data_IF_888170138487
#
_entry.id   IF_888170138487
#
_cell.length_a   1.000
_cell.length_b   1.000
_cell.length_c   1.000
_cell.angle_alpha   90.00
_cell.angle_beta   90.00
_cell.angle_gamma   90.00
#
_symmetry.space_group_name_H-M   'P 1'
#
loop_
_entity.id
_entity.type
_entity.pdbx_description
1 polymer ?
#
# COMPACT_ATOMS: atom_id res chain seq x y z
N UNK A 1 6.06 -2.70 11.94
CA UNK A 1 5.36 -2.06 10.60
C UNK A 1 4.78 -2.91 9.69
N UNK A 2 3.30 -2.68 9.74
CA UNK A 2 2.81 -3.59 8.60
C UNK A 2 2.23 -2.43 7.14
N UNK A 3 2.18 -2.16 6.24
CA UNK A 3 1.21 -1.64 5.33
C UNK A 3 1.17 -2.05 3.92
N UNK A 4 0.19 -1.65 3.65
CA UNK A 4 -0.56 -1.98 2.02
C UNK A 4 0.59 -1.78 0.83
N UNK A 5 0.59 -2.77 -0.04
CA UNK A 5 1.69 -2.69 -0.97
C UNK A 5 1.44 -1.13 -2.19
N UNK A 6 0.08 -0.80 -2.15
CA UNK A 6 -0.27 0.38 -2.70
C UNK A 6 -0.51 2.05 -1.90
N UNK A 7 0.42 1.84 -0.88
CA UNK A 7 0.82 3.14 0.22
C UNK A 7 2.21 3.55 -0.59
N UNK A 8 2.22 4.93 -0.08
CA UNK A 8 3.25 5.86 -0.98
C UNK A 8 3.32 6.74 0.11
N UNK A 9 4.82 6.73 0.31
CA UNK A 9 5.52 7.66 1.22
C UNK A 9 6.24 8.59 0.29
N UNK A 10 5.47 10.03 1.04
CA UNK A 10 5.78 11.25 0.64
C UNK A 10 7.11 11.75 0.86
N UNK A 11 6.92 11.53 2.29
CA UNK A 11 8.12 12.32 2.78
C UNK A 11 8.79 11.19 4.17
N UNK A 12 9.83 10.97 4.41
CA UNK A 12 10.92 10.78 5.56
C UNK A 12 9.89 11.33 6.89
N UNK A 13 9.52 10.07 7.93
CA UNK A 13 9.34 10.72 9.12
C UNK A 13 9.58 9.40 10.28
N UNK A 14 10.01 10.08 11.38
CA UNK A 14 10.40 9.36 12.67
C UNK A 14 9.23 8.40 12.94
N UNK A 15 9.06 6.74 12.85
CA UNK A 15 7.93 5.49 13.60
C UNK A 15 8.00 5.57 14.55
N UNK A 16 8.12 6.57 16.22
CA UNK A 16 9.16 5.84 16.90
C UNK A 16 7.37 5.83 17.97
N UNK A 17 6.21 5.93 17.96
CA UNK A 17 5.53 6.05 18.58
C UNK A 17 5.14 3.81 18.52
N UNK A 18 4.85 3.90 19.94
CA UNK A 18 4.29 2.53 20.29
C UNK A 18 3.68 1.68 20.05
N UNK A 19 2.52 1.97 19.49
CA UNK A 19 1.42 2.27 18.57
C UNK A 19 1.14 3.14 16.88
N UNK A 20 0.91 2.45 16.25
CA UNK A 20 0.41 3.14 15.31
C UNK A 20 -1.00 2.92 14.48
N UNK A 21 -1.96 2.85 14.82
CA UNK A 21 -3.63 3.07 13.87
C UNK A 21 -3.54 4.19 12.77
N UNK A 22 -4.17 3.63 11.71
CA UNK A 22 -4.46 4.62 10.64
C UNK A 22 -6.11 4.79 10.35
N UNK A 23 -6.10 5.46 9.94
CA UNK A 23 -7.44 5.68 9.52
C UNK A 23 -8.14 6.32 8.31
N UNK A 24 -9.26 5.89 7.46
CA UNK A 24 -9.79 6.11 6.39
C UNK A 24 -10.79 7.43 5.90
N UNK A 25 -11.18 7.76 5.31
CA UNK A 25 -12.69 8.12 5.13
C UNK A 25 -13.28 7.51 3.98
N UNK A 26 -14.58 7.38 4.39
CA UNK A 26 -15.59 6.72 3.16
C UNK A 26 -16.62 7.89 2.30
N UNK A 27 -17.26 7.66 2.09
CA UNK A 27 -18.38 8.91 1.26
C UNK A 27 -19.02 10.27 2.13
N UNK A 28 -18.60 9.94 3.28
CA UNK A 28 -19.22 10.70 4.71
C UNK A 28 -17.42 11.15 4.92
N UNK A 29 -17.13 12.45 4.69
CA UNK A 29 -15.99 12.71 5.02
C UNK A 29 -15.76 13.40 6.48
N UNK A 30 -17.05 13.42 7.05
CA UNK A 30 -16.80 13.31 8.64
C UNK A 30 -16.79 12.30 9.40
N UNK A 31 -16.46 11.08 9.12
CA UNK A 31 -16.71 10.47 9.49
C UNK A 31 -15.21 9.28 9.35
N UNK A 32 -14.09 9.26 10.21
CA UNK A 32 -13.39 8.32 9.83
C UNK A 32 -13.60 7.25 10.58
N UNK A 33 -12.86 6.28 9.84
CA UNK A 33 -12.67 4.91 10.27
C UNK A 33 -11.02 3.91 10.43
N UNK A 34 -11.08 3.46 11.57
CA UNK A 34 -9.54 2.39 11.32
C UNK A 34 -9.48 2.35 10.43
N UNK A 35 -8.53 1.70 9.78
CA UNK A 35 -8.17 1.36 8.47
C UNK A 35 -7.21 0.02 8.83
N UNK A 36 -6.65 -0.91 8.03
CA UNK A 36 -5.79 -1.66 7.97
C UNK A 36 -4.22 -1.54 7.35
N UNK A 37 -4.51 -0.79 6.52
CA UNK A 37 -3.55 -0.53 5.50
C UNK A 37 -2.07 0.23 5.73
N UNK A 38 -1.72 0.48 7.46
CA UNK A 38 -0.82 0.77 7.68
C UNK A 38 -1.12 0.89 9.20
N UNK A 39 0.03 -0.34 9.91
CA UNK A 39 0.23 -0.67 11.40
C UNK A 39 1.33 -0.68 11.87
N UNK A 40 1.37 -0.18 12.94
CA UNK A 40 2.40 -0.50 13.83
C UNK A 40 2.32 -0.82 15.19
N UNK A 41 2.53 -1.94 15.54
CA UNK A 41 2.94 -2.28 16.76
C UNK A 41 4.31 -3.19 17.03
N UNK A 42 4.73 -3.97 18.54
CA UNK A 42 5.91 -4.02 18.68
C UNK A 42 5.38 -6.05 18.62
N UNK A 43 6.67 -6.52 18.07
CA UNK A 43 6.93 -8.22 17.86
C UNK A 43 6.59 -8.50 18.85
N UNK A 44 5.72 -9.58 18.83
CA UNK A 44 5.31 -10.24 20.24
C UNK A 44 4.78 -9.39 21.35
N UNK A 45 3.67 -8.47 21.15
CA UNK A 45 3.01 -7.67 21.87
C UNK A 45 1.55 -8.51 22.56
N UNK A 46 1.43 -8.32 23.47
CA UNK A 46 0.19 -8.88 23.69
C UNK A 46 -1.20 -8.49 22.65
N UNK A 47 -1.50 -7.02 22.51
CA UNK A 47 -2.44 -6.93 21.42
C UNK A 47 -1.89 -7.66 19.84
N UNK A 48 -1.07 -7.99 19.53
CA UNK A 48 -0.63 -8.68 18.51
C UNK A 48 -1.15 -9.99 18.65
N UNK A 49 -1.14 -10.62 19.49
CA UNK A 49 -0.97 -12.10 20.31
C UNK A 49 -2.21 -12.56 20.03
N UNK A 50 -3.21 -11.51 20.72
CA UNK A 50 -4.55 -11.33 21.05
C UNK A 50 -5.66 -11.29 20.10
N UNK A 51 -5.12 -9.95 18.82
CA UNK A 51 -5.74 -10.04 17.62
C UNK A 51 -5.58 -11.55 17.03
N UNK A 52 -4.38 -12.22 16.96
CA UNK A 52 -4.42 -13.69 15.74
C UNK A 52 -5.39 -14.51 16.38
N UNK A 53 -5.59 -14.84 18.04
CA UNK A 53 -6.32 -15.63 18.86
C UNK A 53 -7.37 -15.70 18.48
N UNK A 54 -8.10 -14.22 18.81
CA UNK A 54 -9.87 -14.13 18.71
C UNK A 54 -9.79 -13.74 16.53
N UNK A 55 -8.77 -13.46 15.84
CA UNK A 55 -9.14 -14.13 14.63
C UNK A 55 -9.33 -15.53 14.17
N UNK A 56 -8.58 -16.40 14.84
CA UNK A 56 -8.25 -17.92 14.48
C UNK A 56 -10.16 -17.99 14.91
N UNK A 57 -10.53 -18.15 16.15
CA UNK A 57 -11.77 -17.94 16.98
C UNK A 57 -12.86 -17.76 15.95
N UNK A 58 -12.89 -17.00 15.18
CA UNK A 58 -13.74 -16.27 14.09
C UNK A 58 -13.62 -17.22 12.95
N UNK A 59 -12.44 -17.79 12.47
CA UNK A 59 -12.12 -18.04 11.18
C UNK A 59 -12.25 -19.61 11.37
N UNK A 60 -12.15 -20.08 12.20
CA UNK A 60 -12.38 -21.83 13.24
C UNK A 60 -13.80 -22.11 12.73
N UNK A 61 -14.82 -21.10 13.31
CA UNK A 61 -16.39 -21.07 13.60
C UNK A 61 -16.94 -20.93 12.30
N UNK A 62 -16.10 -20.53 10.55
CA UNK A 62 -17.25 -19.75 9.78
C UNK A 62 -16.60 -20.59 8.57
N UNK A 63 -16.92 -21.07 7.43
CA UNK A 63 -16.81 -21.31 6.60
C UNK A 63 -16.02 -20.61 5.28
N UNK A 64 -16.67 -19.16 5.54
CA UNK A 64 -16.22 -17.23 4.70
C UNK A 64 -16.92 -16.80 5.56
N UNK A 65 -15.83 -16.21 5.41
CA UNK A 65 -15.20 -14.40 6.25
C UNK A 65 -16.31 -13.10 5.61
N UNK A 66 -16.82 -12.55 5.61
CA UNK A 66 -17.27 -11.02 5.30
C UNK A 66 -16.30 -10.27 5.05
N UNK A 67 -16.39 -9.18 4.59
CA UNK A 67 -15.03 -8.20 4.45
C UNK A 67 -15.46 -7.01 5.86
N UNK A 68 -14.22 -6.90 6.60
CA UNK A 68 -14.19 -6.34 8.00
C UNK A 68 -14.67 -7.00 8.89
N UNK A 69 -15.27 -8.07 8.96
CA UNK A 69 -14.85 -9.23 9.90
C UNK A 69 -13.66 -9.71 10.75
N UNK A 70 -12.52 -9.59 10.16
CA UNK A 70 -11.01 -9.95 10.50
C UNK A 70 -10.07 -9.17 9.90
N UNK A 71 -11.16 -7.55 10.00
CA UNK A 71 -10.40 -6.20 9.31
C UNK A 71 -10.37 -4.94 10.00
N UNK A 72 -10.59 -3.86 9.15
CA UNK A 72 -10.99 -2.62 9.97
C UNK A 72 -11.86 -2.65 11.14
N UNK A 73 -12.73 -3.38 11.10
CA UNK A 73 -13.74 -3.40 12.09
C UNK A 73 -13.46 -3.70 13.30
N UNK A 74 -13.01 -5.70 13.34
CA UNK A 74 -11.98 -6.36 14.40
C UNK A 74 -11.04 -5.80 14.56
N UNK A 75 -10.19 -4.83 14.04
CA UNK A 75 -9.05 -3.80 14.67
C UNK A 75 -9.85 -2.76 15.62
N UNK A 76 -10.71 -1.89 15.02
CA UNK A 76 -11.39 -0.95 15.89
C UNK A 76 -11.41 -1.55 17.30
N UNK A 77 -12.14 -2.56 16.97
CA UNK A 77 -12.74 -3.05 18.30
C UNK A 77 -11.99 -3.14 19.22
N UNK A 78 -10.77 -4.24 18.89
CA UNK A 78 -9.41 -4.55 19.64
C UNK A 78 -8.65 -3.37 20.40
N UNK A 79 -8.88 -1.92 19.31
CA UNK A 79 -7.94 -1.28 19.31
C UNK A 79 -8.62 0.06 21.17
N UNK A 80 -10.15 -0.25 20.42
CA UNK A 80 -10.89 0.28 21.77
C UNK A 80 -11.10 -0.48 22.92
N UNK A 81 -10.90 -1.84 22.89
CA UNK A 81 -10.93 -3.03 24.07
C UNK A 81 -9.51 -2.71 25.13
N UNK A 82 -8.51 -2.25 24.30
CA UNK A 82 -7.41 -2.07 24.77
C UNK A 82 -7.12 -0.94 25.08
N UNK A 83 -7.86 0.12 25.00
CA UNK A 83 -7.70 1.38 25.24
C UNK A 83 -6.26 2.32 25.01
N UNK A 84 -6.75 1.98 23.27
CA UNK A 84 -5.15 2.17 22.34
C UNK A 84 -5.69 3.06 21.43
N UNK A 85 -6.82 4.41 22.15
CA UNK A 85 -7.42 4.68 20.96
C UNK A 85 -6.41 6.46 20.48
N UNK A 86 -5.14 6.56 21.79
CA UNK A 86 -4.38 7.65 21.55
C UNK A 86 -3.72 7.45 20.71
N UNK A 87 -3.07 6.28 19.95
CA UNK A 87 -2.45 6.09 19.23
C UNK A 87 -2.79 5.91 17.67
N UNK A 88 -4.24 6.65 17.45
CA UNK A 88 -5.00 6.26 16.31
C UNK A 88 -4.59 7.87 15.72
N UNK A 89 -4.18 7.76 14.35
CA UNK A 89 -3.50 9.19 14.01
C UNK A 89 -4.58 9.52 12.83
N UNK A 90 -4.86 10.94 12.45
CA UNK A 90 -5.47 11.50 11.73
C UNK A 90 -5.73 10.84 10.60
N UNK A 91 -6.85 10.78 9.90
CA UNK A 91 -6.69 10.28 8.54
C UNK A 91 -6.05 10.64 7.44
N UNK A 92 -6.07 12.16 7.43
CA UNK A 92 -5.20 12.76 6.82
C UNK A 92 -3.60 12.94 6.42
N UNK A 93 -3.31 12.05 7.44
CA UNK A 93 -1.58 11.54 7.18
C UNK A 93 -1.32 10.49 6.19
N UNK A 94 -2.53 9.81 6.16
CA UNK A 94 -2.77 8.64 5.25
C UNK A 94 -3.56 8.44 4.12
N UNK A 95 -4.45 9.20 4.08
CA UNK A 95 -5.74 8.99 3.24
C UNK A 95 -6.26 10.72 2.98
N UNK A 96 -5.87 11.34 2.18
CA UNK A 96 -6.06 12.64 1.29
C UNK A 96 -7.19 12.43 0.34
N UNK A 97 -7.05 11.68 -0.14
CA UNK A 97 -7.91 10.95 -1.24
C UNK A 97 -9.13 9.69 -0.81
N UNK A 98 -10.35 9.82 -0.56
CA UNK A 98 -11.30 8.67 -0.20
C UNK A 98 -10.79 7.64 -1.06
N UNK A 99 -11.26 6.50 -0.97
CA UNK A 99 -11.35 5.19 -2.47
C UNK A 99 -12.87 5.51 -2.73
N UNK A 100 -13.52 6.06 -3.09
CA UNK A 100 -14.96 6.26 -3.74
C UNK A 100 -14.34 7.33 -4.58
N UNK A 101 -13.56 8.15 -4.21
CA UNK A 101 -13.04 9.60 -5.15
C UNK A 101 -11.81 9.08 -5.66
N UNK A 102 -11.57 7.81 -6.30
CA UNK A 102 -9.79 7.37 -6.31
C UNK A 102 -9.61 8.08 -8.37
N UNK A 103 -10.53 8.22 -8.56
CA UNK A 103 -10.57 9.12 -10.28
C UNK A 103 -9.84 10.43 -10.15
N UNK A 104 -10.37 11.06 -8.81
CA UNK A 104 -8.86 12.47 -8.59
C UNK A 104 -7.46 12.52 -8.16
N UNK A 105 -6.74 10.86 -8.73
CA UNK A 105 -5.35 10.74 -8.65
C UNK A 105 -5.19 10.91 -10.49
N UNK A 106 -6.15 11.44 -11.39
CA UNK A 106 -5.53 10.84 -12.47
C UNK A 106 -6.08 12.94 -13.16
N UNK A 107 -6.29 13.70 -12.01
CA UNK A 107 -7.12 15.11 -12.23
C UNK A 107 -6.42 15.93 -11.59
N UNK A 108 -6.22 17.02 -11.91
CA UNK A 108 -5.33 18.22 -11.69
C UNK A 108 -5.86 18.93 -10.29
N UNK A 109 -6.00 18.17 -9.63
CA UNK A 109 -5.95 18.43 -7.59
C UNK A 109 -4.45 17.73 -7.06
N UNK A 110 -4.49 18.88 -5.76
CA UNK A 110 -3.49 19.07 -5.27
C UNK A 110 -3.51 18.10 -4.28
N UNK A 111 -2.42 17.43 -3.24
CA UNK A 111 -2.41 16.99 -2.15
C UNK A 111 -1.81 17.68 -1.13
N UNK A 112 -2.18 17.56 0.29
CA UNK A 112 -0.97 17.81 0.91
C UNK A 112 -0.03 17.33 1.30
N UNK A 113 1.06 17.58 0.31
CA UNK A 113 2.63 17.22 0.60
C UNK A 113 3.79 16.78 1.73
N UNK A 114 2.93 17.88 2.48
CA UNK A 114 3.70 17.78 4.23
C UNK A 114 2.94 16.73 4.89
N UNK A 115 2.32 15.91 4.33
CA UNK A 115 1.62 14.22 5.24
C UNK A 115 2.31 13.48 4.69
N UNK A 116 2.41 12.02 5.31
CA UNK A 116 3.54 11.10 5.64
C UNK A 116 3.38 10.23 3.77
N UNK A 117 2.43 10.27 4.00
CA UNK A 117 1.75 8.77 3.17
C UNK A 117 0.68 9.24 2.51
N UNK A 118 0.61 8.62 1.22
CA UNK A 118 -1.02 8.31 0.83
C UNK A 118 -1.32 7.35 -0.03
N UNK A 119 -2.42 6.19 0.46
CA UNK A 119 -3.03 5.14 -0.08
C UNK A 119 -3.85 5.72 -1.29
N UNK A 120 -3.13 4.70 -2.53
CA UNK A 120 -3.91 4.59 -4.07
C UNK A 120 -5.12 4.05 -4.17
N UNK A 121 -5.35 2.77 -2.94
CA UNK A 121 -6.02 1.84 -3.54
C UNK A 121 -6.56 1.19 -4.77
N UNK A 122 -5.61 0.15 -5.17
CA UNK A 122 -5.10 -0.09 -6.10
C UNK A 122 -6.37 -1.25 -6.85
N UNK A 123 -7.24 -1.74 -5.56
CA UNK A 123 -8.57 -2.72 -5.72
C UNK A 123 -9.77 -1.62 -6.40
N UNK A 124 -9.47 0.18 -6.37
CA UNK A 124 -10.88 0.57 -6.98
C UNK A 124 -9.94 0.87 -8.08
N UNK A 125 -8.89 0.95 -8.19
CA UNK A 125 -8.66 1.48 -10.05
C UNK A 125 -8.61 0.63 -10.70
N UNK A 126 -8.62 -0.57 -10.08
CA UNK A 126 -9.34 -1.92 -11.04
C UNK A 126 -10.63 -1.97 -11.24
N UNK A 127 -11.77 -2.01 -10.22
CA UNK A 127 -12.93 -1.48 -9.91
C UNK A 127 -13.42 -0.29 -11.15
N UNK A 128 -12.56 0.94 -11.25
CA UNK A 128 -12.55 2.40 -11.95
C UNK A 128 -12.48 1.63 -13.51
N UNK A 129 -11.89 0.84 -13.60
CA UNK A 129 -10.76 0.70 -14.87
C UNK A 129 -10.02 1.76 -15.23
N UNK A 130 -9.26 1.97 -14.50
CA UNK A 130 -8.35 2.60 -14.36
C UNK A 130 -7.03 1.98 -14.84
N UNK A 131 -5.76 2.70 -15.33
CA UNK A 131 -4.77 1.99 -16.08
C UNK A 131 -3.70 2.79 -15.22
N UNK A 132 -3.05 1.58 -14.23
CA UNK A 132 -2.16 1.74 -13.56
C UNK A 132 -0.52 1.67 -14.20
N UNK A 133 -0.48 0.91 -15.20
CA UNK A 133 0.96 0.40 -15.74
C UNK A 133 1.09 1.78 -16.92
N UNK A 134 0.06 2.79 -16.91
CA UNK A 134 0.65 3.90 -17.60
C UNK A 134 1.63 5.07 -17.26
N UNK A 135 2.38 5.68 -17.76
CA UNK A 135 2.71 6.92 -17.61
C UNK A 135 2.15 8.23 -17.70
N UNK A 136 1.45 8.23 -16.58
CA UNK A 136 0.39 9.49 -16.19
C UNK A 136 1.26 10.40 -16.20
N UNK A 137 0.87 11.89 -17.29
CA UNK A 137 1.93 13.42 -17.04
C UNK A 137 1.20 14.20 -16.04
N UNK A 138 -0.04 13.68 -16.10
CA UNK A 138 -0.74 14.69 -14.60
C UNK A 138 -1.33 14.53 -13.91
N UNK A 139 -2.19 15.31 -12.83
CA UNK A 139 -2.69 14.75 -12.07
C UNK A 139 -1.32 14.48 -10.76
N UNK A 140 -1.94 13.86 -9.26
CA UNK A 140 -1.40 13.17 -8.36
C UNK A 140 -0.49 12.42 -8.79
N UNK A 141 -1.15 11.27 -9.27
CA UNK A 141 -0.28 9.85 -9.63
C UNK A 141 1.25 10.43 -10.84
N UNK A 142 0.54 11.00 -11.50
CA UNK A 142 2.12 11.62 -12.98
C UNK A 142 2.72 12.27 -11.95
N UNK A 143 2.46 13.16 -10.87
CA UNK A 143 3.52 13.67 -9.98
C UNK A 143 4.10 12.75 -8.84
N UNK A 144 3.21 12.14 -8.69
CA UNK A 144 4.07 10.82 -7.52
C UNK A 144 5.20 9.98 -8.73
N UNK A 145 4.79 9.66 -9.78
CA UNK A 145 5.71 8.97 -10.86
C UNK A 145 6.66 10.02 -11.08
N UNK A 146 6.59 10.67 -11.58
CA UNK A 146 7.90 11.56 -11.91
C UNK A 146 8.49 12.04 -10.72
N UNK A 147 7.98 12.39 -9.18
CA UNK A 147 9.03 12.75 -7.68
C UNK A 147 9.78 11.57 -8.01
N UNK A 148 9.42 10.41 -7.80
CA UNK A 148 10.12 8.92 -7.79
C UNK A 148 10.80 8.34 -8.87
N UNK A 149 11.03 9.10 -10.20
CA UNK A 149 11.71 8.82 -11.48
C UNK A 149 11.17 7.01 -12.35
N UNK A 150 10.06 7.00 -11.56
CA UNK A 150 9.54 5.52 -11.95
C UNK A 150 9.73 5.23 -13.31
N UNK A 151 9.89 5.66 -14.26
CA UNK A 151 9.93 6.05 -15.97
C UNK A 151 11.56 5.90 -16.31
N UNK A 152 12.36 6.29 -15.39
CA UNK A 152 14.00 6.31 -15.45
C UNK A 152 14.22 4.71 -14.65
N UNK A 153 13.93 4.33 -13.77
CA UNK A 153 13.55 2.91 -12.69
C UNK A 153 13.34 2.13 -13.73
N UNK A 154 12.11 1.94 -14.87
CA UNK A 154 11.43 1.20 -15.43
C UNK A 154 12.38 0.80 -17.12
N UNK A 155 12.70 2.22 -17.23
CA UNK A 155 14.05 1.79 -18.24
C UNK A 155 15.25 1.55 -18.30
N UNK A 156 15.69 1.14 -16.84
CA UNK A 156 16.81 0.60 -16.31
C UNK A 156 16.52 -1.07 -16.28
N UNK A 157 15.49 -1.68 -15.76
CA UNK A 157 15.01 -2.58 -15.26
C UNK A 157 15.39 -3.49 -17.03
N UNK A 158 14.19 -1.99 -17.89
CA UNK A 158 14.07 -3.18 -19.16
C UNK A 158 15.56 -3.37 -20.10
N UNK A 159 16.62 -2.36 -19.61
CA UNK A 159 18.01 -2.31 -20.40
C UNK A 159 18.26 -3.83 -19.64
N UNK A 160 18.54 -3.79 -18.23
CA UNK A 160 19.61 -5.17 -17.84
C UNK A 160 18.69 -6.09 -18.00
N UNK A 161 17.36 -6.52 -18.49
CA UNK A 161 16.96 -7.53 -18.49
C UNK A 161 17.11 -7.87 -20.41
N UNK A 162 17.49 -6.81 -21.15
CA UNK A 162 18.10 -6.86 -22.58
C UNK A 162 19.06 -7.32 -22.65
N UNK A 163 19.86 -6.49 -21.75
CA UNK A 163 21.23 -7.63 -21.52
C UNK A 163 21.09 -8.32 -20.72
N UNK A 164 20.70 -8.72 -19.59
CA UNK A 164 21.40 -10.47 -19.27
C UNK A 164 20.06 -11.39 -20.42
N UNK A 165 19.52 -11.50 -21.34
CA UNK A 165 18.89 -11.99 -21.73
C UNK A 165 19.99 -12.69 -23.22
N UNK A 166 20.26 -11.11 -23.83
CA UNK A 166 21.55 -11.29 -24.80
C UNK A 166 22.93 -11.76 -24.16
N UNK A 167 23.01 -11.83 -22.42
CA UNK A 167 24.41 -12.60 -22.10
C UNK A 167 23.98 -14.32 -21.91
N UNK A 168 22.73 -14.61 -21.89
CA UNK A 168 22.24 -15.53 -21.69
C UNK A 168 22.15 -16.02 -23.63
N UNK A 169 21.72 -15.90 -24.27
CA UNK A 169 21.87 -15.69 -25.85
C UNK A 169 23.56 -15.91 -25.90
N UNK A 170 24.89 -14.83 -25.80
CA UNK A 170 25.54 -15.05 -25.99
C UNK A 170 26.20 -16.42 -25.10
N UNK A 171 26.20 -16.77 -23.69
CA UNK A 171 26.40 -17.97 -23.89
C UNK A 171 26.27 -19.31 -24.14
N UNK A 172 24.52 -19.15 -24.94
CA UNK A 172 24.38 -19.83 -25.90
C UNK A 172 24.66 -20.07 -26.99
N UNK A 173 25.42 -19.04 -27.44
CA UNK A 173 26.49 -19.33 -28.91
C UNK A 173 27.78 -19.48 -28.57
N UNK A 174 28.02 -19.22 -27.75
CA UNK A 174 29.33 -19.38 -27.52
C UNK A 174 29.82 -20.98 -27.22
N UNK A 175 28.46 -21.79 -26.45
CA UNK A 175 28.50 -23.06 -26.16
C UNK A 175 28.16 -23.74 -27.40
N UNK A 176 27.33 -23.45 -28.29
CA UNK A 176 26.59 -24.00 -29.69
C UNK A 176 28.33 -23.59 -30.84
N UNK A 177 29.08 -22.99 -30.79
CA UNK A 177 29.90 -22.34 -31.54
C UNK A 177 31.02 -23.08 -31.30
N UNK A 178 31.58 -23.57 -30.22
CA UNK A 178 32.64 -23.96 -29.77
C UNK A 178 32.15 -25.82 -30.01
N UNK A 179 31.73 -26.53 -29.92
CA UNK A 179 31.36 -27.37 -30.40
C UNK A 179 31.42 -28.06 -32.10
N UNK A 180 31.99 -27.02 -33.04
CA UNK A 180 32.51 -27.39 -33.99
C UNK A 180 33.17 -27.32 -34.68
N UNK A 181 34.48 -26.93 -34.17
CA UNK A 181 36.10 -27.64 -34.22
C UNK A 181 36.73 -28.31 -33.53
#
# INVERSE_FOLDING_TARGET
>A
VWVDLDMICLNYIDLNEEYIFTQEVDEDNKKSRITTSFLKFSRYSDFGKNLIQEAEKIINKRKKISWGVIGPWFLADHVKKCGLENFVWDYKRTCQIPWCNVKIFLDNTSIDISQPFLHLFSEMWRLNNMEKNTFHQMGVYGQLLKKHEIEKLYNQINTCLKTSMLDNIASFLTKFFIKKL
#
